data_IF_150648073590
#
_entry.id   IF_150648073590
#
_cell.length_a   1.000
_cell.length_b   1.000
_cell.length_c   1.000
_cell.angle_alpha   90.00
_cell.angle_beta   90.00
_cell.angle_gamma   90.00
#
_symmetry.space_group_name_H-M   'P 1'
#
loop_
_entity.id
_entity.type
_entity.pdbx_description
1 polymer ?
#
# COMPACT_ATOMS: atom_id res chain seq x y z
N UNK A 1 -48.85 -9.23 52.73
CA UNK A 1 -48.70 -10.54 53.60
C UNK A 1 -48.41 -11.43 52.78
N UNK A 2 -47.51 -12.08 52.81
CA UNK A 2 -46.96 -13.74 51.92
C UNK A 2 -46.21 -13.23 50.91
N UNK A 3 -44.92 -14.25 50.66
CA UNK A 3 -43.90 -14.55 51.66
C UNK A 3 -43.06 -15.26 50.77
N UNK A 4 -41.96 -14.98 50.84
CA UNK A 4 -40.35 -15.19 50.71
C UNK A 4 -40.58 -16.69 50.64
N UNK A 5 -39.57 -17.50 49.33
CA UNK A 5 -39.33 -18.70 49.14
C UNK A 5 -37.71 -18.91 48.66
N UNK A 6 -36.63 -19.20 49.42
CA UNK A 6 -35.43 -19.41 49.08
C UNK A 6 -35.09 -20.62 48.64
N UNK A 7 -34.61 -20.54 47.83
CA UNK A 7 -34.33 -22.55 47.01
C UNK A 7 -33.15 -22.34 47.08
N UNK A 8 -32.61 -22.81 48.46
CA UNK A 8 -30.58 -23.04 48.28
C UNK A 8 -30.24 -24.41 47.33
N UNK A 9 -29.60 -24.38 46.31
CA UNK A 9 -28.98 -25.05 45.59
C UNK A 9 -27.17 -25.29 46.21
N UNK A 10 -27.27 -26.69 46.54
CA UNK A 10 -25.97 -27.33 47.25
C UNK A 10 -24.76 -27.45 46.36
N UNK A 11 -23.99 -27.26 46.19
CA UNK A 11 -22.68 -27.65 45.30
C UNK A 11 -21.80 -28.58 45.97
N UNK A 12 -22.24 -29.82 45.09
CA UNK A 12 -21.28 -30.99 45.22
C UNK A 12 -20.23 -30.83 44.50
N UNK A 13 -19.15 -30.55 44.87
CA UNK A 13 -17.56 -30.90 44.50
C UNK A 13 -17.11 -32.18 44.26
N UNK A 14 -17.39 -32.42 43.07
CA UNK A 14 -16.59 -33.59 42.86
C UNK A 14 -15.08 -33.62 42.23
N UNK A 15 -14.14 -33.98 43.69
CA UNK A 15 -13.01 -34.13 42.81
C UNK A 15 -12.35 -35.14 42.20
N UNK A 16 -12.14 -35.33 40.67
CA UNK A 16 -11.52 -36.35 40.06
C UNK A 16 -9.79 -35.90 39.56
N UNK A 17 -9.17 -37.04 40.77
CA UNK A 17 -7.73 -37.05 40.14
C UNK A 17 -7.54 -37.70 38.87
N UNK A 18 -7.01 -36.97 38.19
CA UNK A 18 -6.32 -37.22 37.04
C UNK A 18 -4.99 -37.56 37.26
N UNK A 19 -5.03 -38.98 36.45
CA UNK A 19 -3.37 -39.07 36.83
C UNK A 19 -2.31 -38.44 35.45
N UNK A 20 -1.30 -38.32 36.26
CA UNK A 20 -0.19 -37.57 34.95
C UNK A 20 0.24 -38.77 33.63
N UNK A 21 -0.81 -38.21 32.41
CA UNK A 21 0.42 -38.77 31.18
C UNK A 21 1.09 -37.85 30.80
N UNK A 22 2.37 -37.78 30.86
CA UNK A 22 2.96 -37.06 29.86
C UNK A 22 2.99 -37.36 28.31
N UNK A 23 1.90 -35.97 28.22
CA UNK A 23 1.99 -35.58 26.63
C UNK A 23 2.53 -34.60 26.21
N UNK A 24 3.49 -35.19 24.68
CA UNK A 24 4.35 -33.92 24.62
C UNK A 24 3.87 -32.38 24.48
N UNK A 25 5.01 -31.62 24.62
CA UNK A 25 5.02 -30.05 24.42
C UNK A 25 4.83 -29.73 23.27
N UNK A 26 3.71 -30.41 22.94
CA UNK A 26 3.37 -29.02 21.31
C UNK A 26 2.98 -27.79 22.22
N UNK A 27 4.27 -27.02 21.90
CA UNK A 27 3.98 -24.84 21.66
C UNK A 27 2.52 -24.82 21.62
N UNK A 28 1.99 -24.08 22.24
CA UNK A 28 0.92 -23.59 22.20
C UNK A 28 0.56 -22.88 20.79
N UNK A 29 -0.31 -22.44 20.20
CA UNK A 29 -0.64 -21.78 18.91
C UNK A 29 -0.28 -20.90 19.08
N UNK A 30 0.35 -19.54 18.30
CA UNK A 30 0.81 -18.70 18.85
C UNK A 30 -0.47 -17.59 17.91
N UNK A 31 -1.05 -16.44 18.84
CA UNK A 31 -2.54 -15.80 18.53
C UNK A 31 -2.06 -15.26 17.12
N UNK A 32 -2.86 -15.63 16.05
CA UNK A 32 -2.37 -15.19 15.14
C UNK A 32 -3.20 -13.85 15.62
N UNK A 33 -2.50 -12.34 15.41
CA UNK A 33 -2.88 -11.05 15.54
C UNK A 33 -4.16 -10.81 14.59
N UNK A 34 -5.58 -10.24 15.54
CA UNK A 34 -6.29 -9.76 14.60
C UNK A 34 -5.80 -8.37 13.61
N UNK A 35 -6.52 -8.69 12.76
CA UNK A 35 -6.58 -7.06 11.78
C UNK A 35 -6.72 -6.06 12.39
N UNK A 36 -5.89 -5.35 12.21
CA UNK A 36 -6.27 -3.68 12.70
C UNK A 36 -7.89 -3.25 12.34
N UNK A 37 -8.93 -2.96 12.94
CA UNK A 37 -9.68 -2.35 12.07
C UNK A 37 -9.33 -0.92 11.32
N UNK A 38 -9.96 -1.03 9.99
CA UNK A 38 -9.80 0.41 9.24
C UNK A 38 -9.66 1.69 9.67
N UNK A 39 -8.85 2.16 9.41
CA UNK A 39 -9.06 3.87 9.92
C UNK A 39 -9.50 5.40 8.54
N UNK A 40 -10.44 5.83 8.91
CA UNK A 40 -10.52 6.95 7.95
C UNK A 40 -9.97 7.79 7.71
N UNK A 41 -9.56 8.05 6.68
CA UNK A 41 -8.18 9.01 6.05
C UNK A 41 -8.59 10.19 5.67
N UNK A 42 -9.98 10.16 4.85
CA UNK A 42 -10.81 10.84 4.25
C UNK A 42 -12.11 10.60 4.14
N UNK A 43 -13.02 11.30 4.48
CA UNK A 43 -14.65 11.44 3.89
C UNK A 43 -15.02 12.53 3.34
N UNK A 44 -16.42 12.17 2.14
CA UNK A 44 -16.96 12.97 1.86
C UNK A 44 -18.30 12.59 1.57
N UNK A 45 -18.96 13.52 1.18
CA UNK A 45 -20.73 13.47 0.76
C UNK A 45 -20.98 13.51 -0.40
N UNK A 46 -21.79 12.47 -1.14
CA UNK A 46 -22.14 12.49 -2.46
C UNK A 46 -23.29 13.96 -2.69
N UNK A 47 -23.47 14.94 -3.91
CA UNK A 47 -24.11 15.93 -3.75
C UNK A 47 -25.92 15.16 -4.37
N UNK A 48 -25.94 14.22 -4.13
CA UNK A 48 -27.38 13.97 -4.98
C UNK A 48 -27.98 14.17 -3.72
N UNK A 49 -29.60 14.78 -4.98
CA UNK A 49 -30.75 15.19 -3.97
C UNK A 49 -31.56 14.43 -3.35
N UNK A 50 -31.50 13.00 -3.94
CA UNK A 50 -32.43 12.40 -3.44
C UNK A 50 -31.72 11.33 -2.16
N UNK A 51 -30.77 10.96 -2.13
CA UNK A 51 -29.94 10.30 -1.57
C UNK A 51 -28.47 10.51 -1.15
N UNK A 52 -28.13 10.71 -0.01
CA UNK A 52 -27.11 11.30 0.22
C UNK A 52 -25.87 10.27 1.09
N UNK A 53 -24.84 9.55 0.57
CA UNK A 53 -24.06 9.05 0.95
C UNK A 53 -22.47 9.51 1.42
N UNK A 54 -21.73 8.45 2.72
CA UNK A 54 -20.94 9.24 2.60
C UNK A 54 -19.75 8.35 2.19
N UNK A 55 -18.91 8.94 1.56
CA UNK A 55 -18.15 7.91 0.90
C UNK A 55 -16.77 7.91 1.92
N UNK A 56 -16.07 7.07 1.98
CA UNK A 56 -14.79 7.32 3.17
C UNK A 56 -13.63 6.05 1.84
N UNK A 57 -12.18 7.02 2.00
CA UNK A 57 -11.53 6.30 2.26
C UNK A 57 -10.34 5.88 3.62
N UNK A 58 -9.91 4.44 3.56
CA UNK A 58 -9.46 4.13 4.48
C UNK A 58 -8.14 3.27 4.34
N UNK A 59 -7.36 3.59 5.57
CA UNK A 59 -6.13 1.69 5.47
C UNK A 59 -5.98 1.20 6.82
N UNK A 60 -5.04 0.77 7.51
CA UNK A 60 -5.07 0.52 8.90
C UNK A 60 -4.19 1.74 9.30
N UNK A 61 -3.25 2.54 8.64
CA UNK A 61 -2.95 3.50 9.40
C UNK A 61 -3.57 4.61 9.97
N UNK A 62 -4.54 5.31 9.17
CA UNK A 62 -5.47 6.14 9.11
C UNK A 62 -4.32 7.46 8.25
N UNK A 63 -3.70 7.41 7.45
CA UNK A 63 -2.95 7.94 6.86
C UNK A 63 -2.34 7.89 5.94
N UNK A 64 -2.56 8.38 4.36
CA UNK A 64 -1.79 8.28 3.17
C UNK A 64 -0.25 9.00 3.71
N UNK A 65 0.87 8.11 2.64
CA UNK A 65 1.94 8.14 2.65
C UNK A 65 2.83 8.69 1.30
N UNK A 66 3.50 9.34 0.94
CA UNK A 66 4.78 9.44 -0.15
C UNK A 66 5.13 7.50 0.24
N UNK A 67 4.93 7.21 -1.42
CA UNK A 67 5.34 5.88 -1.83
C UNK A 67 3.94 4.88 -1.78
N UNK A 68 4.20 3.48 -1.72
CA UNK A 68 2.59 2.55 -1.74
C UNK A 68 2.23 2.63 -0.13
N UNK A 69 1.18 2.57 -0.88
CA UNK A 69 -0.20 2.49 0.25
C UNK A 69 -1.31 1.69 -0.16
N UNK A 70 -1.90 0.66 0.63
CA UNK A 70 -2.78 -0.12 0.46
C UNK A 70 -4.03 1.02 0.79
N UNK A 71 -5.52 0.73 0.19
CA UNK A 71 -6.30 1.98 0.56
C UNK A 71 -7.40 0.87 0.70
N UNK A 72 -8.69 1.22 1.53
CA UNK A 72 -10.18 0.66 1.50
C UNK A 72 -11.02 1.52 1.26
N UNK A 73 -12.30 1.55 0.24
CA UNK A 73 -13.51 2.27 0.26
C UNK A 73 -14.79 1.33 0.72
N UNK A 74 -15.31 2.35 1.89
CA UNK A 74 -16.51 2.11 2.15
C UNK A 74 -17.73 2.99 1.47
N UNK A 75 -18.51 3.07 2.08
CA UNK A 75 -19.99 3.80 1.49
C UNK A 75 -20.75 3.46 2.44
N UNK A 76 -20.91 4.62 3.55
CA UNK A 76 -22.12 4.75 4.43
C UNK A 76 -23.34 5.54 3.78
N UNK A 77 -24.57 4.84 4.76
CA UNK A 77 -26.03 5.81 4.12
C UNK A 77 -26.11 6.88 5.01
N UNK A 78 -27.31 7.57 5.22
CA UNK A 78 -27.39 9.25 6.44
C UNK A 78 -27.33 8.42 7.91
N UNK A 79 -27.54 6.84 7.74
CA UNK A 79 -28.00 7.00 9.15
C UNK A 79 -26.52 6.04 9.48
N UNK A 80 -25.70 6.23 8.41
CA UNK A 80 -23.88 5.79 8.88
C UNK A 80 -24.00 4.67 9.31
N UNK A 81 -24.78 3.79 8.84
CA UNK A 81 -24.82 2.27 8.10
C UNK A 81 -24.22 1.94 7.13
N UNK A 82 -23.47 0.75 6.68
CA UNK A 82 -22.54 0.41 5.70
C UNK A 82 -23.74 -0.03 4.60
N UNK A 83 -23.11 0.34 3.13
CA UNK A 83 -23.59 0.08 1.47
C UNK A 83 -22.78 -0.96 1.18
N UNK A 84 -23.96 -2.08 0.59
CA UNK A 84 -23.27 -3.44 -0.33
C UNK A 84 -23.09 -1.93 -1.48
N UNK A 85 -21.92 -2.16 -1.86
CA UNK A 85 -21.64 -1.82 -3.63
C UNK A 85 -21.57 -3.09 -4.34
N UNK A 86 -22.24 -2.74 -5.67
CA UNK A 86 -22.45 -3.83 -6.62
C UNK A 86 -20.98 -3.24 -7.84
N UNK A 87 -20.80 -1.86 -7.98
CA UNK A 87 -19.22 -1.61 -8.23
C UNK A 87 -18.65 -0.64 -7.82
N UNK A 88 -17.34 -0.46 -7.72
CA UNK A 88 -16.77 1.10 -7.37
C UNK A 88 -15.81 1.81 -8.15
N UNK A 89 -15.02 2.48 -8.54
CA UNK A 89 -14.03 2.79 -9.14
C UNK A 89 -13.38 4.24 -8.22
N UNK A 90 -12.01 4.33 -7.92
CA UNK A 90 -11.37 5.22 -7.52
C UNK A 90 -10.21 5.71 -8.38
N UNK A 91 -9.87 6.85 -8.58
CA UNK A 91 -9.13 7.99 -9.58
C UNK A 91 -8.43 8.69 -8.82
N UNK A 92 -6.75 8.37 -8.49
CA UNK A 92 -6.18 9.71 -7.71
C UNK A 92 -5.88 10.67 -8.86
N UNK A 93 -5.82 11.93 -8.08
CA UNK A 93 -5.37 12.81 -9.23
C UNK A 93 -4.43 14.00 -8.17
N UNK A 94 -4.02 14.66 -8.77
CA UNK A 94 -2.93 15.95 -8.11
C UNK A 94 -2.85 16.78 -8.90
N UNK A 95 -3.05 18.07 -8.18
CA UNK A 95 -3.46 19.37 -8.64
C UNK A 95 -1.86 19.79 -8.34
N UNK A 96 -1.32 20.19 -9.53
CA UNK A 96 0.12 20.95 -9.34
C UNK A 96 0.16 22.58 -9.82
N UNK A 97 0.16 22.84 -8.66
CA UNK A 97 0.48 24.59 -8.71
C UNK A 97 1.26 25.60 -9.53
N UNK A 98 0.59 26.03 -10.10
CA UNK A 98 2.00 27.47 -10.71
C UNK A 98 2.34 28.03 -9.68
N UNK A 99 3.82 27.63 -9.94
CA UNK A 99 4.75 28.71 -9.65
C UNK A 99 4.92 30.21 -9.46
N UNK A 100 5.53 30.78 -8.58
CA UNK A 100 5.07 32.46 -8.61
C UNK A 100 6.35 33.06 -9.07
N UNK A 101 7.17 32.62 -9.56
CA UNK A 101 8.67 33.00 -10.32
C UNK A 101 9.48 33.52 -9.06
N UNK A 102 9.23 33.53 -7.50
CA UNK A 102 9.75 33.78 -6.79
C UNK A 102 10.02 32.48 -5.78
N UNK A 103 10.49 31.65 -6.16
CA UNK A 103 10.32 30.06 -5.57
C UNK A 103 9.33 29.27 -4.53
N UNK A 104 7.90 30.28 -4.88
CA UNK A 104 6.96 29.81 -4.16
C UNK A 104 5.45 29.35 -5.36
N UNK A 105 4.49 29.11 -4.97
CA UNK A 105 3.46 28.55 -5.84
C UNK A 105 1.85 29.32 -5.47
N UNK A 106 1.13 29.78 -6.31
CA UNK A 106 -0.07 30.56 -6.21
C UNK A 106 -0.84 29.28 -6.82
N UNK A 107 -2.01 29.27 -5.86
CA UNK A 107 -3.37 28.37 -5.63
C UNK A 107 -4.12 28.53 -7.55
N UNK A 108 -3.35 28.24 -8.15
CA UNK A 108 -3.51 28.02 -9.66
C UNK A 108 -3.41 26.98 -10.23
N UNK A 109 -4.21 26.14 -10.84
CA UNK A 109 -3.77 24.69 -11.07
C UNK A 109 -3.25 24.78 -12.47
N UNK A 110 -1.64 24.36 -12.60
CA UNK A 110 -1.04 24.32 -13.57
C UNK A 110 -1.51 23.15 -14.56
N UNK A 111 -1.40 22.11 -14.02
CA UNK A 111 -1.45 20.76 -14.83
C UNK A 111 -2.11 19.42 -13.46
N UNK A 112 -2.87 18.44 -13.66
CA UNK A 112 -3.38 17.22 -13.49
C UNK A 112 -2.31 16.35 -13.76
N UNK A 113 -1.82 15.57 -12.81
CA UNK A 113 -1.97 14.11 -12.78
C UNK A 113 -2.23 13.03 -11.97
N UNK A 114 -2.32 11.69 -12.38
CA UNK A 114 -2.69 10.60 -11.66
C UNK A 114 -1.53 10.04 -11.32
N UNK A 115 -1.73 9.08 -10.50
CA UNK A 115 -0.26 7.96 -10.21
C UNK A 115 -0.81 6.77 -9.99
N UNK A 116 0.32 5.80 -10.33
CA UNK A 116 0.47 3.88 -9.98
C UNK A 116 -0.69 3.41 -9.22
N UNK A 117 -1.75 2.84 -9.57
CA UNK A 117 -2.69 2.28 -8.63
C UNK A 117 -3.51 1.27 -9.65
N UNK A 118 -3.96 0.57 -8.57
CA UNK A 118 -5.16 -0.92 -9.20
C UNK A 118 -6.17 0.02 -9.10
N UNK A 119 -7.06 -0.87 -10.08
CA UNK A 119 -8.61 -0.49 -9.78
C UNK A 119 -9.04 -1.32 -8.62
N UNK A 120 -10.33 -0.74 -8.20
CA UNK A 120 -10.89 -1.18 -6.75
C UNK A 120 -11.26 -2.46 -7.22
N UNK A 121 -10.60 -3.69 -6.43
CA UNK A 121 -11.48 -4.92 -6.20
C UNK A 121 -12.13 -5.07 -5.00
N UNK A 122 -13.35 -6.15 -5.57
CA UNK A 122 -14.03 -6.28 -4.21
C UNK A 122 -13.22 -7.97 -3.27
N UNK A 123 -12.82 -7.69 -1.80
CA UNK A 123 -12.42 -9.00 -1.35
C UNK A 123 -12.99 -9.05 -0.29
N UNK A 124 -14.08 -10.07 -0.05
CA UNK A 124 -15.15 -10.16 0.72
C UNK A 124 -16.14 -9.15 1.14
N UNK A 125 -16.65 -7.82 1.95
CA UNK A 125 -17.22 -6.78 2.18
C UNK A 125 -16.50 -5.35 1.60
N UNK A 126 -15.02 -6.01 1.52
CA UNK A 126 -14.51 -4.81 1.30
C UNK A 126 -13.82 -4.25 0.04
N UNK A 127 -14.01 -3.59 -0.63
CA UNK A 127 -13.10 -2.95 -1.74
C UNK A 127 -11.87 -2.46 -1.23
N UNK A 128 -10.60 -3.04 -2.18
CA UNK A 128 -9.49 -2.55 -2.41
C UNK A 128 -8.83 -1.89 -3.35
N UNK A 129 -7.86 -1.23 -3.37
CA UNK A 129 -6.74 -0.75 -4.30
C UNK A 129 -5.58 -0.75 -3.88
N UNK A 130 -4.54 0.15 -4.24
CA UNK A 130 -3.29 0.17 -4.00
C UNK A 130 -2.61 1.54 -4.85
N UNK A 131 -1.89 2.39 -4.25
CA UNK A 131 -1.52 3.28 -4.78
C UNK A 131 -0.06 3.78 -4.82
N UNK A 132 0.71 4.23 -5.74
CA UNK A 132 1.56 4.85 -5.27
C UNK A 132 2.14 6.63 -5.08
N UNK A 133 2.10 6.80 -4.12
CA UNK A 133 1.98 8.31 -4.36
C UNK A 133 3.82 8.89 -4.51
N UNK A 134 3.73 9.84 -5.06
CA UNK A 134 5.11 10.11 -5.57
C UNK A 134 5.26 11.86 -5.00
N UNK A 135 4.49 12.03 -4.28
CA UNK A 135 4.23 13.57 -3.79
C UNK A 135 3.36 13.59 -2.48
N UNK A 136 4.16 14.26 -1.72
CA UNK A 136 3.43 14.67 -0.16
C UNK A 136 2.38 16.01 -0.85
N UNK A 137 1.29 15.80 -0.21
CA UNK A 137 0.47 17.38 -0.34
C UNK A 137 1.17 18.34 0.57
N UNK A 138 1.35 19.45 -0.02
CA UNK A 138 2.03 20.53 0.01
C UNK A 138 1.74 22.36 -0.32
N UNK A 139 2.38 22.99 -0.48
CA UNK A 139 2.02 24.51 -1.53
C UNK A 139 2.37 23.66 -2.86
N UNK A 140 3.71 23.39 -3.24
CA UNK A 140 3.28 22.92 -4.57
C UNK A 140 1.95 22.08 -5.75
N UNK A 141 1.30 21.22 -4.30
CA UNK A 141 -0.16 20.96 -5.22
C UNK A 141 -0.37 19.83 -3.69
N UNK A 142 -1.84 19.11 -4.08
CA UNK A 142 -2.98 18.73 -3.44
C UNK A 142 -3.49 17.55 -4.60
N UNK A 143 -3.88 16.42 -3.45
CA UNK A 143 -4.66 15.29 -3.61
C UNK A 143 -5.90 15.16 -3.70
N UNK A 144 -6.51 14.14 -4.13
CA UNK A 144 -8.20 14.30 -4.45
C UNK A 144 -8.03 12.84 -5.56
N UNK A 145 -9.24 12.35 -4.72
CA UNK A 145 -10.17 11.41 -5.84
C UNK A 145 -11.06 11.78 -6.20
N UNK A 146 -11.29 11.12 -7.98
CA UNK A 146 -12.96 10.85 -7.83
C UNK A 146 -13.04 9.27 -7.60
N UNK A 147 -14.99 9.03 -7.33
CA UNK A 147 -15.06 7.95 -6.91
C UNK A 147 -16.31 7.48 -7.59
N UNK A 148 -16.56 6.64 -8.35
CA UNK A 148 -17.94 6.21 -8.88
C UNK A 148 -18.48 4.90 -8.22
N UNK A 149 -19.50 4.80 -8.02
CA UNK A 149 -20.28 3.77 -6.96
C UNK A 149 -21.47 3.44 -7.58
N UNK A 150 -21.77 1.69 -7.44
CA UNK A 150 -23.33 2.11 -7.89
C UNK A 150 -23.71 0.97 -6.41
N UNK A 151 -24.94 1.25 -6.63
CA UNK A 151 -26.03 1.05 -4.95
C UNK A 151 -27.02 0.64 -5.77
N UNK A 152 -27.71 -0.53 -5.52
CA UNK A 152 -29.16 -0.96 -5.72
C UNK A 152 -29.62 -0.08 -7.41
N UNK A 153 -28.59 -0.83 -8.53
CA UNK A 153 -28.82 -0.50 -9.67
C UNK A 153 -28.48 0.81 -10.20
N UNK A 154 -28.63 1.97 -9.08
CA UNK A 154 -28.09 3.51 -9.47
C UNK A 154 -26.63 3.57 -9.21
N UNK A 155 -26.17 4.28 -10.15
CA UNK A 155 -24.46 4.99 -9.86
C UNK A 155 -24.63 6.15 -9.43
N UNK A 156 -23.55 6.46 -8.80
CA UNK A 156 -23.02 7.77 -8.10
C UNK A 156 -21.75 8.23 -8.32
N UNK A 157 -21.84 9.22 -8.21
CA UNK A 157 -20.42 10.07 -8.69
C UNK A 157 -20.03 10.93 -7.31
N UNK A 158 -18.56 10.80 -6.84
CA UNK A 158 -17.94 12.09 -6.11
C UNK A 158 -17.03 12.22 -7.05
N UNK A 159 -17.21 13.85 -7.53
CA UNK A 159 -15.92 14.11 -8.00
C UNK A 159 -14.85 14.78 -7.39
N UNK A 160 -15.09 14.84 -6.12
CA UNK A 160 -13.91 15.40 -5.52
C UNK A 160 -14.27 14.98 -4.29
N UNK A 161 -13.21 14.12 -3.80
CA UNK A 161 -12.49 13.73 -2.32
C UNK A 161 -11.31 14.09 -1.72
N UNK A 162 -11.00 15.49 -1.52
CA UNK A 162 -9.78 15.68 -0.91
C UNK A 162 -8.75 15.02 0.32
N UNK A 163 -7.71 14.63 0.22
CA UNK A 163 -7.39 13.57 1.18
C UNK A 163 -5.49 14.39 1.11
N UNK A 164 -5.04 14.16 2.47
CA UNK A 164 -3.65 14.34 2.78
C UNK A 164 -2.39 13.29 2.42
N UNK A 165 -1.32 13.26 1.81
CA UNK A 165 -0.17 12.52 1.58
C UNK A 165 0.85 13.30 2.32
N UNK A 166 0.90 12.49 3.13
CA UNK A 166 1.95 12.42 4.38
C UNK A 166 4.20 12.44 3.64
N UNK A 167 4.61 13.11 4.56
CA UNK A 167 6.08 12.48 3.81
C UNK A 167 6.15 10.87 4.32
N UNK A 168 6.68 9.84 3.89
CA UNK A 168 7.35 8.97 4.61
C UNK A 168 8.02 8.96 5.92
N UNK A 169 7.22 8.05 6.72
CA UNK A 169 7.88 8.46 8.36
C UNK A 169 8.90 7.61 8.66
N UNK A 170 8.64 6.28 7.80
CA UNK A 170 9.61 5.40 8.60
C UNK A 170 10.89 5.72 7.98
N UNK A 171 11.90 5.68 9.28
CA UNK A 171 13.74 5.78 8.65
C UNK A 171 13.94 4.38 7.42
N UNK A 172 13.70 3.66 8.02
CA UNK A 172 13.97 2.22 7.84
C UNK A 172 13.93 1.87 5.98
N UNK A 173 12.47 2.56 5.82
CA UNK A 173 11.69 2.52 4.39
C UNK A 173 12.89 3.12 3.06
N UNK A 174 13.16 4.35 4.18
CA UNK A 174 14.25 5.47 2.80
C UNK A 174 13.29 6.31 2.58
N UNK A 175 13.08 7.51 2.77
CA UNK A 175 12.25 8.57 2.04
C UNK A 175 12.33 8.55 0.97
N UNK A 176 13.64 8.29 0.35
CA UNK A 176 14.12 8.86 -1.01
C UNK A 176 14.67 8.06 -1.92
N UNK A 177 14.57 6.28 -1.84
CA UNK A 177 14.93 5.22 -2.50
C UNK A 177 14.41 4.41 -2.66
N UNK A 178 12.70 4.24 -1.75
CA UNK A 178 11.43 3.13 -1.75
C UNK A 178 10.54 3.38 -3.51
N UNK A 179 10.69 4.15 -3.98
CA UNK A 179 10.59 4.44 -5.13
C UNK A 179 11.27 5.00 -6.14
N UNK A 180 11.59 4.75 -7.90
CA UNK A 180 12.21 5.83 -8.34
C UNK A 180 11.31 5.55 -9.40
N UNK A 181 11.52 6.70 -10.66
CA UNK A 181 11.33 7.38 -12.08
C UNK A 181 12.85 6.63 -12.84
N UNK A 182 12.49 6.18 -13.38
CA UNK A 182 13.52 5.89 -14.00
C UNK A 182 13.34 5.72 -16.13
N UNK A 183 14.34 6.21 -16.98
CA UNK A 183 13.57 5.04 -18.38
C UNK A 183 14.74 4.35 -18.51
N UNK A 184 13.87 3.48 -19.62
CA UNK A 184 13.89 2.16 -19.98
C UNK A 184 14.45 2.18 -21.36
N UNK A 185 14.63 1.07 -22.24
CA UNK A 185 15.40 1.05 -23.52
C UNK A 185 14.07 1.99 -24.54
N UNK A 186 14.85 2.53 -25.36
CA UNK A 186 13.90 3.77 -26.06
C UNK A 186 13.08 4.85 -25.64
N UNK A 187 13.88 5.41 -24.19
CA UNK A 187 13.43 6.31 -23.10
C UNK A 187 11.95 6.18 -22.82
N UNK A 188 11.62 4.83 -23.14
CA UNK A 188 10.51 4.86 -22.09
C UNK A 188 10.30 4.81 -20.59
N UNK A 189 9.45 6.31 -19.67
CA UNK A 189 9.94 6.20 -18.69
C UNK A 189 9.07 4.83 -17.94
N UNK A 190 9.48 4.46 -16.61
CA UNK A 190 9.04 3.39 -16.05
C UNK A 190 8.96 4.08 -14.88
N UNK A 191 8.31 3.68 -13.32
CA UNK A 191 8.14 3.59 -12.26
C UNK A 191 8.89 2.36 -11.63
N UNK A 192 9.70 2.27 -10.36
CA UNK A 192 9.28 0.97 -9.70
C UNK A 192 9.16 1.09 -7.92
N UNK A 193 8.53 0.55 -7.47
CA UNK A 193 8.84 1.08 -5.92
C UNK A 193 9.11 -0.65 -4.90
N UNK A 194 9.31 -0.34 -3.75
CA UNK A 194 9.85 -1.79 -2.88
C UNK A 194 8.33 -1.29 -2.37
N UNK A 195 7.48 -2.17 -1.97
CA UNK A 195 6.09 -2.76 -0.86
C UNK A 195 6.63 -3.21 -0.01
N UNK A 196 7.35 -4.05 -0.05
CA UNK A 196 7.92 -5.33 0.84
C UNK A 196 9.20 -5.50 0.74
N UNK A 197 9.97 -5.47 2.19
CA UNK A 197 9.01 -5.46 3.58
C UNK A 197 8.65 -4.34 4.05
N UNK A 198 7.83 -4.15 4.88
CA UNK A 198 7.55 -3.02 5.62
C UNK A 198 8.21 -2.81 6.65
N UNK A 199 8.06 -3.68 7.64
CA UNK A 199 8.92 -4.03 8.91
C UNK A 199 10.55 -4.73 8.99
N UNK A 200 11.44 -4.72 8.04
CA UNK A 200 12.58 -5.73 7.56
C UNK A 200 13.10 -6.12 8.93
N UNK A 201 14.03 -7.28 9.06
CA UNK A 201 14.05 -8.02 10.28
C UNK A 201 15.06 -8.62 9.96
N UNK A 202 16.01 -9.13 10.44
CA UNK A 202 17.26 -10.71 10.60
C UNK A 202 16.50 -11.70 10.38
N UNK A 203 17.29 -12.39 9.21
CA UNK A 203 16.60 -13.40 9.06
C UNK A 203 15.54 -13.06 7.78
N UNK A 204 14.92 -14.50 7.14
CA UNK A 204 14.20 -14.64 5.86
C UNK A 204 13.26 -13.02 5.91
N UNK A 205 13.04 -12.12 4.48
CA UNK A 205 12.03 -11.13 4.09
C UNK A 205 11.69 -11.73 3.15
N UNK A 206 10.30 -11.16 2.99
CA UNK A 206 9.84 -11.79 1.40
C UNK A 206 10.59 -9.64 0.61
N UNK A 207 10.46 -9.83 -0.15
CA UNK A 207 10.49 -8.86 -0.73
C UNK A 207 9.53 -8.54 -2.04
N UNK A 208 8.88 -7.37 -2.00
CA UNK A 208 7.94 -7.08 -2.82
C UNK A 208 8.21 -5.90 -3.91
N UNK A 209 8.34 -5.97 -5.32
CA UNK A 209 8.50 -4.96 -6.25
C UNK A 209 7.25 -4.60 -6.76
N UNK A 210 7.10 -3.45 -7.05
CA UNK A 210 5.98 -3.14 -8.36
C UNK A 210 6.89 -1.94 -9.35
N UNK A 211 6.76 -2.61 -10.99
CA UNK A 211 7.43 -1.82 -11.90
C UNK A 211 6.28 -1.61 -12.56
N UNK A 212 6.09 -0.20 -12.84
CA UNK A 212 4.89 0.35 -13.75
C UNK A 212 5.74 1.07 -14.73
N UNK A 213 5.00 1.08 -16.32
CA UNK A 213 5.62 2.18 -17.57
C UNK A 213 4.72 3.36 -17.39
N UNK A 214 5.34 4.41 -17.61
CA UNK A 214 4.85 5.49 -17.40
C UNK A 214 4.33 6.41 -18.80
N UNK A 215 3.02 5.78 -19.28
CA UNK A 215 2.43 6.45 -20.80
C UNK A 215 2.08 7.48 -20.95
N UNK A 216 1.98 8.01 -20.04
CA UNK A 216 1.60 9.60 -19.87
C UNK A 216 1.28 9.93 -18.65
N UNK A 217 0.78 11.25 -18.29
CA UNK A 217 0.44 11.33 -16.34
C UNK A 217 -0.52 11.10 -15.87
N UNK A 218 -1.49 10.29 -16.60
CA UNK A 218 -2.40 9.59 -16.52
C UNK A 218 -2.88 8.02 -15.94
N UNK A 219 -1.51 7.61 -17.18
CA UNK A 219 -1.77 5.91 -17.75
C UNK A 219 -0.32 5.79 -17.22
N UNK A 220 -0.39 4.57 -16.25
CA UNK A 220 0.71 3.85 -15.34
C UNK A 220 0.42 2.35 -15.36
N UNK A 221 -0.23 1.64 -16.44
CA UNK A 221 -0.14 0.18 -16.55
C UNK A 221 1.35 -0.84 -15.96
N UNK A 222 1.04 -1.65 -15.35
CA UNK A 222 1.81 -2.16 -14.78
C UNK A 222 2.76 -3.27 -15.58
N UNK A 223 4.30 -3.49 -15.36
CA UNK A 223 5.33 -4.30 -16.49
C UNK A 223 5.17 -5.57 -15.20
N UNK A 224 4.39 -6.98 -15.76
CA UNK A 224 4.18 -8.00 -15.47
C UNK A 224 4.82 -8.84 -15.96
N UNK A 225 5.66 -8.74 -16.87
CA UNK A 225 6.49 -10.05 -17.37
C UNK A 225 7.79 -9.93 -17.86
N UNK A 226 8.27 -9.09 -16.64
CA UNK A 226 10.16 -8.34 -16.67
C UNK A 226 10.61 -9.89 -16.04
N UNK A 227 11.70 -10.17 -15.78
CA UNK A 227 12.87 -11.32 -14.73
C UNK A 227 13.64 -9.83 -14.09
N UNK A 228 13.50 -10.01 -12.97
CA UNK A 228 14.01 -8.55 -11.41
C UNK A 228 14.68 -9.76 -10.74
N UNK A 229 15.68 -9.66 -10.90
CA UNK A 229 16.98 -9.76 -9.99
C UNK A 229 17.24 -8.89 -9.09
N UNK A 230 16.84 -9.29 -7.94
CA UNK A 230 17.55 -8.56 -6.58
C UNK A 230 19.02 -8.95 -6.00
N UNK A 231 19.83 -7.86 -5.69
CA UNK A 231 21.15 -8.32 -4.53
C UNK A 231 21.47 -7.49 -3.58
N UNK A 232 21.12 -8.57 -2.41
CA UNK A 232 21.47 -7.52 -1.10
C UNK A 232 22.50 -7.60 -0.62
N UNK A 233 23.59 -6.26 -0.50
CA UNK A 233 24.99 -6.06 0.37
C UNK A 233 24.32 -5.27 1.49
N UNK A 234 25.24 -5.26 2.31
CA UNK A 234 25.25 -4.20 2.91
C UNK A 234 26.34 -3.02 2.75
N UNK A 235 25.74 -1.86 3.07
CA UNK A 235 26.12 -0.30 2.69
C UNK A 235 27.52 -0.50 2.40
N UNK A 236 27.83 0.18 1.06
CA UNK A 236 29.02 0.58 1.15
C UNK A 236 29.81 -0.83 0.48
N UNK A 237 29.36 -1.83 0.59
CA UNK A 237 30.17 -3.30 -0.22
C UNK A 237 28.86 -3.18 -1.34
N UNK A 238 30.13 -3.75 -2.06
CA UNK A 238 29.49 -4.47 -3.60
C UNK A 238 29.54 -6.06 -3.13
N UNK A 239 29.54 -6.64 -2.17
CA UNK A 239 29.27 -8.31 -2.44
C UNK A 239 28.15 -8.96 -1.92
N UNK A 240 27.81 -10.04 -2.68
CA UNK A 240 26.17 -10.29 -2.47
C UNK A 240 26.09 -10.54 -1.24
N UNK A 241 25.52 -10.55 0.17
CA UNK A 241 24.86 -11.21 1.19
C UNK A 241 23.60 -12.35 0.68
N UNK A 242 23.28 -11.98 -0.09
CA UNK A 242 21.95 -12.84 -0.02
C UNK A 242 21.13 -11.97 -1.48
N UNK A 243 20.93 -12.84 -2.87
CA UNK A 243 20.54 -12.67 -4.01
C UNK A 243 19.08 -13.74 -4.35
N UNK A 244 18.21 -12.77 -5.09
CA UNK A 244 16.69 -13.50 -5.47
C UNK A 244 16.31 -13.38 -6.94
N UNK A 245 15.51 -14.28 -7.58
CA UNK A 245 14.80 -13.95 -8.79
C UNK A 245 13.67 -13.60 -8.33
N UNK A 246 12.87 -12.34 -8.57
CA UNK A 246 11.66 -12.35 -8.18
C UNK A 246 11.10 -12.39 -8.96
N UNK A 247 9.40 -13.20 -8.79
CA UNK A 247 8.47 -13.53 -9.76
C UNK A 247 7.23 -12.50 -9.78
N UNK A 248 6.72 -12.51 -10.75
CA UNK A 248 5.72 -11.90 -10.79
C UNK A 248 4.50 -12.81 -10.42
N UNK A 249 3.80 -12.51 -8.93
CA UNK A 249 2.89 -12.76 -8.54
C UNK A 249 1.42 -11.76 -7.69
N UNK A 250 0.47 -12.13 -7.49
CA UNK A 250 -0.13 -11.01 -7.00
C UNK A 250 0.13 -9.99 -6.77
N UNK A 251 0.17 -9.01 -8.25
CA UNK A 251 0.66 -7.67 -8.45
C UNK A 251 1.75 -7.22 -8.12
N UNK A 252 2.77 -7.73 -7.80
CA UNK A 252 4.09 -8.13 -7.50
C UNK A 252 5.15 -8.68 -8.01
N UNK A 253 6.03 -8.22 -8.16
CA UNK A 253 7.68 -9.13 -8.31
C UNK A 253 7.87 -9.65 -6.94
N UNK A 254 7.66 -10.69 -6.56
CA UNK A 254 7.74 -11.31 -5.48
C UNK A 254 9.07 -12.43 -4.99
N UNK A 255 9.52 -12.08 -3.65
CA UNK A 255 11.00 -13.30 -3.55
C UNK A 255 10.99 -13.24 -2.01
N UNK A 256 12.12 -13.91 -2.07
CA UNK A 256 12.68 -13.68 -0.68
C UNK A 256 13.97 -13.53 -0.33
N UNK A 257 14.74 -12.62 0.38
CA UNK A 257 16.13 -12.76 1.07
C UNK A 257 16.19 -12.71 2.22
N UNK A 258 17.62 -12.85 2.72
CA UNK A 258 18.24 -13.04 4.18
C UNK A 258 19.00 -11.54 4.13
N UNK A 259 18.46 -11.23 5.38
CA UNK A 259 19.49 -10.01 6.35
C UNK A 259 19.99 -10.68 7.34
N UNK A 260 21.74 -10.55 7.51
CA UNK A 260 22.12 -11.54 8.62
C UNK A 260 21.81 -10.96 9.93
N UNK A 261 21.81 -9.86 10.08
CA UNK A 261 21.40 -9.02 11.16
C UNK A 261 20.69 -7.63 11.26
N UNK A 262 20.94 -6.81 12.14
CA UNK A 262 20.21 -5.40 12.37
C UNK A 262 21.09 -4.78 11.42
N UNK A 263 21.08 -3.89 10.66
CA UNK A 263 21.88 -3.34 9.91
C UNK A 263 21.46 -2.63 8.54
N UNK A 264 22.66 -2.07 7.54
CA UNK A 264 22.10 -1.03 6.65
C UNK A 264 22.51 -1.76 5.22
N UNK A 265 21.48 -1.96 4.48
CA UNK A 265 21.65 -2.98 3.39
C UNK A 265 21.29 -2.01 2.07
N UNK A 266 21.93 -2.53 0.82
CA UNK A 266 21.21 -1.58 -0.47
C UNK A 266 20.72 -2.95 -1.19
N UNK A 267 19.74 -3.02 -1.76
CA UNK A 267 18.69 -3.81 -2.25
C UNK A 267 19.52 -3.40 -4.06
N UNK A 268 20.07 -4.02 -5.07
CA UNK A 268 20.48 -3.08 -6.28
C UNK A 268 19.22 -4.64 -7.10
N UNK A 269 18.99 -4.41 -7.98
CA UNK A 269 17.87 -4.55 -8.95
C UNK A 269 18.52 -4.90 -10.50
N UNK A 270 18.85 -5.51 -10.84
CA UNK A 270 18.95 -6.18 -12.43
C UNK A 270 17.52 -5.91 -12.94
N UNK A 271 17.32 -5.67 -13.97
CA UNK A 271 16.23 -5.81 -14.61
C UNK A 271 16.32 -6.62 -15.82
N UNK A 272 15.48 -7.79 -17.10
CA UNK A 272 15.54 -8.12 -18.06
C UNK A 272 14.05 -7.63 -18.75
N UNK A 273 13.82 -7.92 -20.06
CA UNK A 273 12.09 -7.30 -20.87
C UNK A 273 11.70 -8.58 -20.58
N UNK A 274 10.79 -8.95 -21.46
CA UNK A 274 9.95 -10.19 -21.87
C UNK A 274 11.02 -11.14 -22.57
N UNK A 275 11.88 -10.54 -23.19
CA UNK A 275 12.82 -11.64 -24.38
C UNK A 275 13.85 -11.71 -23.81
N UNK A 276 14.42 -11.33 -22.13
CA UNK A 276 15.54 -11.85 -21.30
C UNK A 276 16.57 -10.58 -21.74
N UNK A 277 16.52 -9.77 -22.60
CA UNK A 277 17.07 -8.68 -23.20
C UNK A 277 17.51 -7.79 -21.76
N UNK A 278 18.48 -7.60 -21.66
CA UNK A 278 18.70 -6.22 -19.88
C UNK A 278 18.30 -5.02 -20.20
N UNK A 279 17.96 -4.99 -19.22
CA UNK A 279 17.04 -3.11 -19.24
C UNK A 279 18.25 -2.15 -18.62
N UNK A 280 18.84 -1.63 -19.09
CA UNK A 280 19.44 -0.68 -19.08
C UNK A 280 19.05 0.98 -18.00
N UNK A 281 18.96 0.78 -16.96
CA UNK A 281 18.20 2.42 -16.36
C UNK A 281 18.54 3.31 -16.47
N UNK A 282 18.22 4.61 -17.15
CA UNK A 282 18.81 5.47 -17.20
C UNK A 282 17.97 6.66 -16.70
N UNK A 283 18.39 7.75 -15.71
CA UNK A 283 17.72 9.65 -15.71
C UNK A 283 17.58 10.23 -16.68
N UNK A 284 16.94 11.02 -16.06
CA UNK A 284 16.44 12.54 -17.23
C UNK A 284 17.61 12.77 -18.01
N UNK A 285 19.08 12.64 -17.96
CA UNK A 285 19.96 12.96 -18.50
C UNK A 285 20.74 12.04 -19.29
N UNK A 286 19.70 10.76 -19.90
CA UNK A 286 20.48 9.91 -20.21
C UNK A 286 21.79 9.40 -19.64
N UNK A 287 21.72 9.59 -18.59
CA UNK A 287 22.84 9.02 -18.27
C UNK A 287 22.44 7.76 -17.28
N UNK A 288 23.41 6.38 -17.49
CA UNK A 288 23.10 5.05 -17.10
C UNK A 288 23.40 5.16 -15.55
N UNK A 289 21.89 4.39 -15.08
CA UNK A 289 21.90 4.83 -13.22
C UNK A 289 21.65 2.93 -12.63
N UNK A 290 22.05 2.82 -11.84
CA UNK A 290 21.82 1.65 -10.95
C UNK A 290 20.46 2.36 -10.06
N UNK A 291 19.54 0.74 -10.32
CA UNK A 291 17.64 1.20 -9.19
C UNK A 291 18.34 0.41 -8.20
N UNK A 292 18.61 0.95 -6.91
CA UNK A 292 18.57 0.47 -5.73
C UNK A 292 17.98 0.97 -4.77
N UNK A 293 17.43 -0.02 -3.51
CA UNK A 293 17.02 0.83 -2.30
C UNK A 293 17.64 0.54 -0.84
N UNK A 294 17.77 1.35 -0.48
CA UNK A 294 18.69 1.35 1.00
C UNK A 294 17.21 1.07 2.06
N UNK A 295 17.98 -0.08 3.49
CA UNK A 295 17.18 -0.58 4.14
C UNK A 295 17.84 -0.26 4.89
N UNK A 296 17.33 -0.27 6.37
CA UNK A 296 18.14 0.47 7.55
C UNK A 296 16.81 -0.32 8.50
N UNK A 297 17.50 -1.19 9.75
CA UNK A 297 16.90 -1.64 11.00
C UNK A 297 17.64 -2.85 11.82
#
# INVERSE_FOLDING_TARGET
MKKFKYILVAARAAVTLFSCKKDDDKPAPVPVPTPEAPKTVAEAKTDDKEKTYTVRLQNTTGTFVMGYNDLMLSVVDAAGKEVALEAATFTPWMNMFKGDGKGGFIKEVDFTHSCPHTPLAKEGNVWKSQALFQMKTGPSGVWFATITFKVAGKEYELKRLDFEVKPQPNKALGTVNRFKLFSGDKGQAHLYALVAPESPKAGENEIALGIWKMENTQSFPQVTNWVVEVKVSEKGSTAAISTATLRYERGFYRGKVTYPKAGEYTLSYTLKDAQGKAVQPQDNDKKDISIATTIQF
#
